data_IF_063567391023
#
_entry.id   IF_063567391023
#
_cell.length_a   1.000
_cell.length_b   1.000
_cell.length_c   1.000
_cell.angle_alpha   90.00
_cell.angle_beta   90.00
_cell.angle_gamma   90.00
#
_symmetry.space_group_name_H-M   'P 1'
#
loop_
_entity.id
_entity.type
_entity.pdbx_description
1 polymer ?
#
# COMPACT_ATOMS: atom_id res chain seq x y z
N UNK A 1 -74.02 8.21 -23.28
CA UNK A 1 -72.90 8.54 -24.37
C UNK A 1 -71.42 8.10 -23.02
N UNK A 2 -70.86 7.09 -23.61
CA UNK A 2 -69.86 7.06 -22.34
C UNK A 2 -68.17 7.62 -23.05
N UNK A 3 -67.60 8.18 -21.87
CA UNK A 3 -66.29 8.77 -21.92
C UNK A 3 -65.76 7.48 -21.52
N UNK A 4 -64.47 7.19 -22.61
CA UNK A 4 -63.50 6.48 -22.06
C UNK A 4 -62.09 7.45 -21.64
N UNK A 5 -61.76 7.40 -20.79
CA UNK A 5 -60.35 8.16 -20.11
C UNK A 5 -59.36 7.07 -20.41
N UNK A 6 -58.12 7.26 -21.36
CA UNK A 6 -56.75 6.72 -21.19
C UNK A 6 -55.95 6.74 -20.34
N UNK A 7 -55.51 6.25 -19.46
CA UNK A 7 -54.18 6.18 -18.69
C UNK A 7 -53.15 5.32 -19.44
N UNK A 8 -51.80 6.66 -19.54
CA UNK A 8 -50.94 6.33 -19.91
C UNK A 8 -50.06 5.79 -18.53
N UNK A 9 -49.37 4.11 -18.91
CA UNK A 9 -48.30 3.98 -17.90
C UNK A 9 -47.44 4.13 -18.14
N UNK A 10 -46.54 4.74 -17.60
CA UNK A 10 -44.94 4.99 -17.77
C UNK A 10 -44.02 3.90 -17.15
N UNK A 11 -43.59 3.06 -17.80
CA UNK A 11 -42.66 2.08 -17.13
C UNK A 11 -41.36 2.72 -16.99
N UNK A 12 -41.18 2.97 -15.62
CA UNK A 12 -39.75 3.11 -15.33
C UNK A 12 -38.97 1.98 -15.65
N UNK A 13 -38.41 1.90 -16.49
CA UNK A 13 -36.88 1.04 -16.45
C UNK A 13 -36.13 1.33 -15.59
N UNK A 14 -36.00 0.61 -14.74
CA UNK A 14 -34.62 0.87 -14.05
C UNK A 14 -33.67 -0.08 -14.40
N UNK A 15 -33.21 0.73 -15.40
CA UNK A 15 -31.66 0.14 -15.69
C UNK A 15 -30.68 0.03 -14.33
N UNK A 16 -30.55 -1.98 -14.10
CA UNK A 16 -29.59 -2.17 -13.08
C UNK A 16 -28.02 -2.02 -13.61
N UNK A 17 -27.93 -1.22 -13.03
CA UNK A 17 -26.08 -0.58 -13.71
C UNK A 17 -25.62 -2.01 -12.93
N UNK A 18 -25.24 -2.98 -14.04
CA UNK A 18 -24.29 -4.53 -14.14
C UNK A 18 -23.19 -3.47 -13.81
N UNK A 19 -22.73 -3.80 -12.64
CA UNK A 19 -21.27 -3.63 -11.51
C UNK A 19 -20.13 -4.12 -12.70
N UNK A 20 -19.32 -3.45 -13.04
CA UNK A 20 -18.10 -4.09 -13.89
C UNK A 20 -17.65 -5.19 -13.03
N UNK A 21 -17.78 -6.28 -13.55
CA UNK A 21 -17.61 -7.35 -12.40
C UNK A 21 -15.34 -6.96 -12.40
N UNK A 22 -14.73 -6.65 -11.64
CA UNK A 22 -13.02 -7.14 -11.12
C UNK A 22 -12.63 -8.05 -12.33
N UNK A 23 -11.53 -7.69 -12.20
CA UNK A 23 -10.87 -9.00 -13.43
C UNK A 23 -10.19 -9.76 -12.54
N UNK A 24 -9.56 -9.37 -11.12
CA UNK A 24 -9.25 -10.02 -9.72
C UNK A 24 -10.03 -10.01 -8.55
N UNK A 25 -10.01 -11.04 -8.19
CA UNK A 25 -10.57 -11.25 -6.39
C UNK A 25 -9.78 -10.03 -5.98
N UNK A 26 -10.99 -9.54 -5.13
CA UNK A 26 -11.11 -8.47 -4.27
C UNK A 26 -10.43 -7.47 -4.83
N UNK A 27 -10.36 -6.92 -6.38
CA UNK A 27 -10.49 -5.75 -7.03
C UNK A 27 -10.94 -4.41 -6.55
N UNK A 28 -12.27 -5.17 -6.79
CA UNK A 28 -13.81 -3.87 -6.32
C UNK A 28 -13.50 -3.67 -4.78
N UNK A 29 -13.18 -4.55 -4.01
CA UNK A 29 -13.41 -4.17 -2.35
C UNK A 29 -12.03 -3.16 -2.19
N UNK A 30 -10.92 -3.42 -2.53
CA UNK A 30 -9.86 -2.43 -2.46
C UNK A 30 -10.00 -1.30 -3.14
N UNK A 31 -10.80 -1.14 -4.18
CA UNK A 31 -11.40 -0.29 -4.98
C UNK A 31 -12.48 0.84 -4.34
N UNK A 32 -13.11 0.31 -3.94
CA UNK A 32 -13.89 0.95 -2.25
C UNK A 32 -13.63 1.64 -1.78
N UNK A 33 -12.54 0.96 -0.76
CA UNK A 33 -11.97 0.75 0.33
C UNK A 33 -10.92 2.25 0.27
N UNK A 34 -10.12 2.23 -0.93
CA UNK A 34 -9.24 3.37 -1.32
C UNK A 34 -9.70 4.64 -2.09
N UNK A 35 -11.23 4.53 -2.50
CA UNK A 35 -12.08 5.43 -3.15
C UNK A 35 -12.49 6.33 -1.93
N UNK A 36 -13.01 5.03 -0.86
CA UNK A 36 -13.49 5.84 0.33
C UNK A 36 -12.80 6.92 1.19
N UNK A 37 -11.16 6.32 0.90
CA UNK A 37 -10.23 7.01 1.97
C UNK A 37 -9.89 7.73 1.05
N UNK A 38 -9.84 8.04 -0.12
CA UNK A 38 -9.53 9.01 -0.68
C UNK A 38 -10.41 10.41 -0.96
N UNK A 39 -11.73 10.38 -0.86
CA UNK A 39 -12.77 10.89 -0.37
C UNK A 39 -12.87 12.04 0.97
N UNK A 40 -11.78 10.89 2.05
CA UNK A 40 -12.01 11.30 3.08
C UNK A 40 -10.71 12.78 3.53
N UNK A 41 -9.34 12.46 2.28
CA UNK A 41 -8.30 12.78 2.36
C UNK A 41 -8.94 14.39 1.16
N UNK A 42 -9.61 14.69 0.68
CA UNK A 42 -10.16 15.34 -0.12
C UNK A 42 -10.44 17.52 0.29
N UNK A 43 -10.56 16.75 1.94
CA UNK A 43 -11.00 18.24 3.24
C UNK A 43 -10.07 18.18 3.71
N UNK A 44 -8.66 17.55 3.89
CA UNK A 44 -7.66 17.86 4.49
C UNK A 44 -7.02 19.57 3.76
N UNK A 45 -6.72 19.92 4.84
CA UNK A 45 -5.20 21.05 4.42
C UNK A 45 -3.95 20.38 3.94
N UNK A 46 -3.63 21.16 3.06
CA UNK A 46 -1.99 21.14 3.25
C UNK A 46 -1.31 21.82 4.31
N UNK A 47 -0.52 21.50 4.75
CA UNK A 47 0.18 22.26 5.41
C UNK A 47 0.67 23.66 4.90
N UNK A 48 0.70 25.17 5.90
CA UNK A 48 1.08 25.71 5.74
C UNK A 48 2.28 26.33 7.04
N UNK A 49 3.39 26.45 6.00
CA UNK A 49 4.89 25.83 7.11
C UNK A 49 5.03 27.19 8.14
N UNK A 50 4.25 28.20 7.48
CA UNK A 50 4.39 29.71 8.25
C UNK A 50 3.41 29.72 9.24
N UNK A 51 2.57 28.62 9.20
CA UNK A 51 1.61 29.05 10.54
C UNK A 51 2.68 27.69 11.47
N UNK A 52 3.47 26.73 11.29
CA UNK A 52 4.32 26.06 11.93
C UNK A 52 5.31 26.87 13.47
N UNK A 53 5.35 26.30 14.58
CA UNK A 53 6.56 27.00 15.29
C UNK A 53 7.83 26.94 14.64
N UNK A 54 8.52 27.46 14.79
CA UNK A 54 9.73 27.74 14.36
C UNK A 54 10.51 26.55 14.63
N UNK A 55 10.53 25.74 15.62
CA UNK A 55 11.56 24.28 15.97
C UNK A 55 10.90 23.08 14.94
N UNK A 56 9.34 23.08 14.74
CA UNK A 56 8.45 22.10 13.79
C UNK A 56 8.78 22.31 12.65
N UNK A 57 8.49 23.98 12.49
CA UNK A 57 8.89 24.38 10.62
C UNK A 57 10.53 23.91 10.52
N UNK A 58 11.38 23.98 11.08
CA UNK A 58 12.72 23.67 11.11
C UNK A 58 12.91 22.21 10.78
N UNK A 59 12.57 21.55 11.94
CA UNK A 59 12.19 19.69 11.43
C UNK A 59 11.65 19.35 9.83
N UNK A 60 10.64 20.40 10.29
CA UNK A 60 9.81 19.84 8.66
C UNK A 60 10.19 19.85 7.49
N UNK A 61 11.18 21.21 7.02
CA UNK A 61 11.70 21.74 6.27
C UNK A 61 13.12 20.60 6.05
N UNK A 62 13.94 20.53 7.30
CA UNK A 62 15.06 19.65 7.25
C UNK A 62 14.49 18.40 6.37
N UNK A 63 13.27 17.41 7.32
CA UNK A 63 12.95 16.54 6.33
C UNK A 63 12.50 16.40 4.74
N UNK A 64 12.11 17.48 4.19
CA UNK A 64 11.52 17.36 3.12
C UNK A 64 12.71 17.77 2.02
N UNK A 65 13.82 18.22 2.93
CA UNK A 65 15.14 18.58 2.22
C UNK A 65 15.59 17.53 1.63
N UNK A 66 15.35 16.19 2.38
CA UNK A 66 15.89 15.06 2.00
C UNK A 66 15.39 14.02 1.06
N UNK A 67 14.01 14.37 1.19
CA UNK A 67 13.17 13.79 0.18
C UNK A 67 13.39 14.41 -1.27
N UNK A 68 12.96 16.06 -1.38
CA UNK A 68 13.13 16.83 -2.43
C UNK A 68 14.77 17.20 -3.05
N UNK A 69 16.06 16.09 -2.61
CA UNK A 69 17.20 16.55 -2.73
C UNK A 69 17.97 16.20 -4.40
N UNK A 70 17.04 15.50 -4.97
CA UNK A 70 17.35 15.34 -6.36
C UNK A 70 16.18 15.90 -7.36
N UNK A 71 15.31 16.66 -7.11
CA UNK A 71 14.56 17.24 -7.19
C UNK A 71 12.92 16.62 -8.10
N UNK A 72 13.17 15.44 -7.15
CA UNK A 72 12.45 14.12 -7.81
C UNK A 72 11.49 13.40 -6.74
N UNK A 73 10.22 13.37 -6.47
CA UNK A 73 9.83 12.60 -5.23
C UNK A 73 9.43 11.02 -6.02
N UNK A 74 10.20 10.77 -5.60
CA UNK A 74 10.07 9.01 -5.64
C UNK A 74 9.47 8.14 -4.63
N UNK A 75 8.36 7.60 -5.13
CA UNK A 75 7.74 6.56 -3.71
C UNK A 75 7.69 5.41 -4.47
N UNK A 76 7.89 4.42 -3.49
CA UNK A 76 8.08 3.08 -4.25
C UNK A 76 6.85 2.05 -3.20
N UNK A 77 5.77 1.24 -3.89
CA UNK A 77 5.55 0.36 -3.01
C UNK A 77 5.20 -1.25 -3.87
N UNK A 78 6.11 -2.21 -2.43
CA UNK A 78 6.37 -3.39 -2.95
C UNK A 78 5.32 -3.82 -2.30
N UNK A 79 4.30 -4.49 -2.97
CA UNK A 79 3.02 -5.57 -2.60
C UNK A 79 3.24 -7.01 -2.26
N UNK A 80 3.78 -7.37 -1.14
CA UNK A 80 4.10 -8.78 -0.33
C UNK A 80 2.87 -9.61 -1.24
N UNK A 81 3.63 -11.19 -0.62
CA UNK A 81 2.68 -12.32 -1.19
C UNK A 81 1.66 -12.25 -0.39
N UNK A 82 0.44 -11.79 -0.70
CA UNK A 82 -0.70 -10.99 0.33
C UNK A 82 -1.96 -12.50 0.20
N UNK A 83 -1.37 -13.45 0.45
CA UNK A 83 -2.60 -14.78 0.77
C UNK A 83 -3.45 -15.12 2.20
N UNK A 84 -4.83 -15.29 1.37
CA UNK A 84 -5.93 -15.42 2.64
C UNK A 84 -5.63 -16.47 3.83
N UNK A 85 -4.47 -15.91 5.09
CA UNK A 85 -4.19 -17.18 6.23
C UNK A 85 -5.07 -18.21 6.48
N UNK A 86 -6.35 -17.63 6.51
CA UNK A 86 -7.10 -18.64 7.27
C UNK A 86 -7.29 -20.21 6.99
N UNK A 87 -6.49 -20.63 5.80
CA UNK A 87 -6.50 -22.17 5.63
C UNK A 87 -7.47 -22.71 4.94
N UNK A 88 -8.89 -21.45 4.72
CA UNK A 88 -10.12 -22.15 4.18
C UNK A 88 -9.99 -21.76 2.82
N UNK A 89 -10.77 -22.79 1.80
CA UNK A 89 -11.59 -22.20 0.73
C UNK A 89 -11.80 -20.95 0.60
N UNK A 90 -11.64 -19.86 -1.08
CA UNK A 90 -12.31 -19.00 -0.90
C UNK A 90 -12.94 -18.93 -2.22
N UNK A 91 -14.39 -18.32 -1.88
CA UNK A 91 -15.22 -18.06 -2.96
C UNK A 91 -15.65 -17.05 -3.51
N UNK A 92 -15.25 -16.59 -4.04
CA UNK A 92 -16.16 -14.87 -4.48
C UNK A 92 -16.50 -14.85 -6.15
N UNK A 93 -17.47 -14.35 -6.43
CA UNK A 93 -18.39 -14.00 -7.27
C UNK A 93 -18.67 -15.05 -8.00
N UNK A 94 -19.02 -16.30 -7.37
CA UNK A 94 -19.34 -17.61 -8.01
C UNK A 94 -18.35 -18.86 -8.35
N UNK A 95 -17.02 -18.03 -8.06
CA UNK A 95 -15.69 -18.62 -8.63
C UNK A 95 -15.35 -19.21 -7.29
N UNK A 96 -14.50 -20.27 -7.11
CA UNK A 96 -13.50 -20.94 -6.32
C UNK A 96 -12.21 -20.55 -6.94
N UNK A 97 -11.20 -19.54 -6.04
CA UNK A 97 -9.91 -19.41 -5.65
C UNK A 97 -8.90 -20.18 -5.06
N UNK A 98 -9.60 -21.59 -4.40
CA UNK A 98 -8.88 -22.63 -4.02
C UNK A 98 -8.23 -21.65 -2.09
N UNK A 99 -7.45 -22.62 -1.52
CA UNK A 99 -7.23 -22.35 -0.76
C UNK A 99 -5.74 -21.38 -0.72
N UNK A 100 -5.99 -20.03 0.19
CA UNK A 100 -5.14 -18.86 0.45
C UNK A 100 -4.36 -18.25 -0.93
N UNK A 101 -6.02 -17.56 -1.58
CA UNK A 101 -5.01 -16.83 -2.58
C UNK A 101 -4.37 -16.21 -2.44
N UNK A 102 -3.61 -15.05 -3.51
CA UNK A 102 -2.74 -13.91 -3.48
C UNK A 102 -4.17 -13.13 -3.88
N UNK A 103 -3.49 -11.99 -2.86
CA UNK A 103 -4.54 -10.67 -2.71
C UNK A 103 -3.60 -9.45 -3.84
N UNK A 104 -2.72 -9.64 -4.00
CA UNK A 104 -2.09 -8.13 -4.46
C UNK A 104 -2.21 -8.17 -5.97
N UNK A 105 -2.72 -9.49 -6.41
CA UNK A 105 -2.78 -8.39 -8.22
C UNK A 105 -3.97 -7.93 -8.41
N UNK A 106 -5.74 -7.98 -7.58
CA UNK A 106 -6.14 -7.11 -7.14
C UNK A 106 -6.08 -5.77 -6.26
N UNK A 107 -4.92 -5.63 -5.25
CA UNK A 107 -4.81 -4.23 -4.63
C UNK A 107 -3.75 -3.86 -5.63
N UNK A 108 -2.87 -4.17 -6.60
CA UNK A 108 -2.13 -3.61 -8.07
C UNK A 108 -3.37 -2.65 -8.51
N UNK A 109 -4.24 -3.58 -8.88
CA UNK A 109 -5.26 -3.08 -10.26
C UNK A 109 -6.51 -1.54 -9.76
N UNK A 110 -6.67 -1.82 -8.17
CA UNK A 110 -7.02 -0.90 -7.60
C UNK A 110 -6.65 0.31 -7.42
N UNK A 111 -5.12 0.22 -6.40
CA UNK A 111 -4.15 1.19 -6.75
C UNK A 111 -4.02 1.62 -7.99
N UNK A 112 -3.89 1.63 -9.48
CA UNK A 112 -3.52 1.86 -10.46
C UNK A 112 -4.85 2.77 -10.54
N UNK A 113 -6.06 1.95 -10.62
CA UNK A 113 -7.20 2.90 -11.04
C UNK A 113 -7.30 4.04 -10.22
N UNK A 114 -7.38 4.30 -8.72
CA UNK A 114 -6.61 5.14 -8.17
C UNK A 114 -5.82 6.13 -8.09
N UNK A 115 -4.86 5.69 -8.72
CA UNK A 115 -3.67 6.89 -9.31
C UNK A 115 -4.19 7.43 -10.46
N UNK A 116 -4.90 6.53 -11.46
CA UNK A 116 -5.03 7.46 -12.71
C UNK A 116 -6.47 8.20 -13.18
N UNK A 117 -7.35 7.87 -11.71
CA UNK A 117 -8.40 8.72 -11.75
C UNK A 117 -8.03 9.92 -11.09
N UNK A 118 -9.09 10.85 -12.00
CA UNK A 118 -8.76 12.59 -11.64
C UNK A 118 -8.92 12.39 -9.60
N UNK A 119 -8.04 13.91 -9.01
CA UNK A 119 -8.75 13.69 -8.10
C UNK A 119 -9.25 15.04 -7.67
N UNK A 120 -10.24 14.69 -6.58
CA UNK A 120 -11.06 15.99 -6.26
C UNK A 120 -10.87 16.36 -5.12
N UNK A 121 -11.13 17.68 -4.75
CA UNK A 121 -10.76 18.15 -3.95
C UNK A 121 -9.11 18.87 -3.71
N UNK A 122 -8.71 18.31 -2.33
CA UNK A 122 -6.87 18.49 -1.95
C UNK A 122 -6.39 17.29 -1.93
N UNK A 123 -6.92 15.89 -2.75
CA UNK A 123 -6.15 15.13 -2.46
C UNK A 123 -5.18 15.12 -3.51
N UNK A 124 -4.02 14.45 -3.22
CA UNK A 124 -2.77 13.74 -3.96
C UNK A 124 -2.51 12.82 -4.54
N UNK A 125 -2.59 11.83 -4.02
CA UNK A 125 -2.85 9.99 -4.38
C UNK A 125 -3.18 10.17 -5.59
N UNK A 126 -4.19 10.84 -6.46
CA UNK A 126 -4.74 10.62 -7.74
C UNK A 126 -4.07 11.42 -8.64
N UNK A 127 -4.52 11.52 -9.77
CA UNK A 127 -4.41 12.28 -11.09
C UNK A 127 -2.76 11.80 -11.52
N UNK A 128 -2.33 10.72 -11.66
CA UNK A 128 -1.15 10.56 -12.78
C UNK A 128 -1.53 10.20 -13.61
N UNK A 129 -0.48 9.88 -14.70
CA UNK A 129 -0.61 9.81 -15.86
C UNK A 129 0.58 8.10 -15.77
N UNK A 130 -0.20 7.18 -15.74
CA UNK A 130 0.53 5.62 -16.51
C UNK A 130 1.61 5.85 -17.20
N UNK A 131 2.90 5.68 -16.83
CA UNK A 131 3.81 5.70 -18.46
C UNK A 131 3.60 4.55 -19.01
N UNK A 132 3.46 5.25 -20.70
CA UNK A 132 3.03 3.98 -21.41
C UNK A 132 4.23 2.69 -21.97
N UNK A 133 5.45 3.06 -21.35
CA UNK A 133 6.07 1.71 -21.52
C UNK A 133 6.54 1.05 -19.94
N UNK A 134 5.99 1.61 -18.88
CA UNK A 134 5.85 0.54 -17.76
C UNK A 134 4.37 0.55 -17.01
N UNK A 135 3.88 0.10 -17.16
CA UNK A 135 2.64 -0.30 -16.46
C UNK A 135 2.30 0.09 -14.83
N UNK A 136 3.89 0.03 -14.15
CA UNK A 136 4.00 -0.21 -12.63
C UNK A 136 4.42 0.89 -12.24
N UNK A 137 4.64 2.37 -13.48
CA UNK A 137 5.19 3.68 -13.35
C UNK A 137 3.94 4.71 -13.11
N UNK A 138 3.85 5.47 -12.20
CA UNK A 138 2.95 6.45 -12.77
C UNK A 138 3.58 7.80 -12.07
N UNK A 139 3.70 8.85 -12.79
CA UNK A 139 3.95 10.22 -12.89
C UNK A 139 2.95 11.25 -13.07
N UNK A 140 3.27 12.06 -12.27
CA UNK A 140 2.31 13.70 -11.69
C UNK A 140 3.23 14.74 -11.70
N UNK A 141 3.03 15.97 -11.85
CA UNK A 141 3.46 17.57 -11.43
C UNK A 141 2.60 17.45 -9.78
N UNK A 142 3.59 17.87 -8.93
CA UNK A 142 2.49 17.81 -7.32
C UNK A 142 3.46 19.42 -6.98
N UNK A 143 2.95 20.07 -6.29
CA UNK A 143 2.94 21.44 -5.37
C UNK A 143 3.22 20.89 -3.71
N UNK A 144 4.71 21.15 -3.61
CA UNK A 144 4.94 20.92 -2.13
C UNK A 144 5.80 22.19 -1.84
N UNK A 145 4.55 23.07 -0.45
CA UNK A 145 5.36 23.91 0.13
C UNK A 145 5.61 25.15 -1.27
N UNK A 146 4.99 25.18 -2.01
CA UNK A 146 4.46 26.60 -3.22
C UNK A 146 5.40 25.84 -4.29
N UNK A 147 6.57 25.33 -3.98
CA UNK A 147 7.52 24.65 -5.51
C UNK A 147 6.58 23.65 -6.00
N UNK A 148 6.97 23.63 -7.43
CA UNK A 148 6.41 22.17 -8.17
C UNK A 148 7.65 20.81 -8.42
N UNK A 149 7.50 19.45 -8.15
CA UNK A 149 8.33 18.79 -8.01
C UNK A 149 7.43 17.81 -9.05
N UNK A 150 8.23 16.85 -10.06
CA UNK A 150 8.05 15.75 -10.31
C UNK A 150 7.87 14.55 -9.33
N UNK A 151 6.83 14.13 -9.37
CA UNK A 151 6.57 12.64 -8.75
C UNK A 151 6.46 12.10 -9.14
N UNK A 152 6.87 10.79 -9.24
CA UNK A 152 6.98 9.01 -8.92
C UNK A 152 6.42 8.20 -8.47
N UNK A 153 5.48 7.71 -8.71
CA UNK A 153 5.05 5.77 -7.67
C UNK A 153 5.15 5.42 -8.48
N UNK A 154 6.17 4.13 -7.96
CA UNK A 154 5.98 2.97 -8.63
C UNK A 154 5.24 1.93 -7.91
N UNK A 155 4.16 0.75 -8.40
CA UNK A 155 4.13 0.15 -7.42
C UNK A 155 3.97 -1.65 -8.26
N UNK A 156 4.67 -2.13 -7.83
CA UNK A 156 4.97 -3.60 -7.88
C UNK A 156 4.48 -5.08 -6.96
N UNK A 157 4.11 -6.04 -7.70
CA UNK A 157 3.34 -7.55 -6.97
C UNK A 157 3.80 -8.31 -7.59
N UNK A 158 4.16 -8.97 -6.22
CA UNK A 158 4.63 -10.54 -6.58
C UNK A 158 4.27 -12.25 -6.65
N UNK A 159 2.96 -11.89 -6.90
CA UNK A 159 2.33 -13.48 -7.46
C UNK A 159 2.36 -13.49 -9.14
N UNK A 160 2.39 -14.64 -9.35
CA UNK A 160 2.19 -14.78 -10.97
C UNK A 160 0.65 -14.76 -11.27
N UNK A 161 0.26 -15.67 -10.24
CA UNK A 161 -1.52 -15.71 -10.69
C UNK A 161 -2.10 -15.18 -9.01
N UNK A 162 -3.62 -15.22 -8.85
CA UNK A 162 -4.26 -15.75 -7.62
C UNK A 162 -4.30 -16.49 -6.78
N UNK A 163 -4.53 -17.92 -7.53
CA UNK A 163 -3.88 -19.36 -6.87
C UNK A 163 -3.01 -20.12 -6.97
N UNK A 164 -2.49 -19.97 -5.27
CA UNK A 164 -1.42 -20.62 -4.65
C UNK A 164 -1.18 -22.07 -5.38
N UNK A 165 -2.22 -23.09 -5.29
CA UNK A 165 -1.76 -23.91 -6.34
C UNK A 165 -1.23 -23.98 -7.82
N UNK A 166 -1.48 -22.63 -8.45
CA UNK A 166 -0.89 -23.09 -9.66
C UNK A 166 0.42 -22.34 -9.35
N UNK A 167 0.49 -20.98 -8.70
CA UNK A 167 1.92 -20.81 -8.07
C UNK A 167 2.67 -21.43 -7.28
N UNK A 168 2.47 -22.60 -7.29
CA UNK A 168 3.15 -23.55 -6.09
C UNK A 168 3.33 -24.59 -7.33
N UNK A 169 2.56 -24.83 -8.43
CA UNK A 169 3.04 -25.62 -9.38
C UNK A 169 3.32 -25.63 -10.62
N UNK A 170 1.86 -25.30 -11.48
CA UNK A 170 2.54 -25.22 -13.03
C UNK A 170 3.41 -23.67 -12.98
N UNK A 171 3.27 -22.91 -12.55
CA UNK A 171 3.82 -21.44 -12.29
C UNK A 171 4.84 -21.27 -11.53
N UNK A 172 4.98 -22.17 -11.16
CA UNK A 172 6.51 -22.18 -9.67
C UNK A 172 7.52 -21.68 -10.25
N UNK A 173 8.41 -21.61 -11.84
CA UNK A 173 9.21 -20.72 -12.00
C UNK A 173 8.78 -19.32 -12.14
N UNK A 174 7.72 -18.97 -13.10
CA UNK A 174 7.25 -17.69 -12.83
C UNK A 174 7.05 -17.19 -11.90
N UNK A 175 6.52 -17.32 -10.90
CA UNK A 175 6.32 -17.34 -9.49
C UNK A 175 7.61 -17.22 -9.01
N UNK A 176 8.77 -17.56 -8.77
CA UNK A 176 9.99 -17.72 -8.22
C UNK A 176 10.26 -16.56 -9.27
N UNK A 177 10.52 -16.42 -10.37
CA UNK A 177 10.98 -15.46 -11.07
C UNK A 177 10.56 -13.82 -10.47
N UNK A 178 9.54 -13.71 -10.39
CA UNK A 178 8.41 -12.52 -9.92
C UNK A 178 9.13 -12.57 -8.20
N UNK A 179 9.13 -13.39 -7.47
CA UNK A 179 9.50 -13.58 -5.88
C UNK A 179 10.99 -12.62 -6.15
N UNK A 180 12.03 -13.14 -7.15
CA UNK A 180 13.26 -12.47 -6.59
C UNK A 180 13.32 -11.40 -7.51
N UNK A 181 12.85 -10.98 -8.39
CA UNK A 181 12.30 -9.41 -8.92
C UNK A 181 11.74 -8.80 -7.69
N UNK A 182 10.97 -9.16 -7.21
CA UNK A 182 10.41 -8.04 -6.34
C UNK A 182 11.57 -8.02 -4.68
N UNK A 183 12.30 -9.23 -4.59
CA UNK A 183 12.63 -9.22 -3.47
C UNK A 183 14.43 -7.97 -3.73
N UNK A 184 14.92 -8.31 -5.08
CA UNK A 184 15.73 -7.40 -5.19
C UNK A 184 15.28 -6.08 -5.77
N UNK A 185 13.58 -5.70 -6.09
CA UNK A 185 13.20 -4.33 -6.73
C UNK A 185 12.79 -3.62 -5.03
N UNK A 186 12.61 -4.62 -3.83
CA UNK A 186 12.21 -3.67 -2.70
C UNK A 186 13.76 -3.23 -2.14
N UNK A 187 14.40 -4.40 -1.79
CA UNK A 187 16.13 -3.58 -1.61
C UNK A 187 16.41 -2.42 -1.95
N UNK A 188 16.75 -2.02 -3.82
CA UNK A 188 17.04 -1.37 -3.97
C UNK A 188 15.81 -0.38 -3.85
N UNK A 189 14.33 -0.03 -3.95
CA UNK A 189 13.84 0.68 -3.43
C UNK A 189 14.20 1.63 -2.01
N UNK A 190 14.47 0.56 -0.80
CA UNK A 190 15.12 0.58 0.31
C UNK A 190 16.14 1.23 0.21
N UNK A 191 16.84 1.52 -0.82
CA UNK A 191 18.51 2.15 -0.53
C UNK A 191 18.04 3.71 -1.68
N UNK A 192 17.24 3.90 -2.50
CA UNK A 192 17.07 4.97 -3.69
C UNK A 192 16.04 5.71 -3.35
N UNK A 193 14.93 5.37 -2.85
CA UNK A 193 13.54 6.16 -3.18
C UNK A 193 13.54 6.82 -1.80
N UNK A 194 12.59 7.89 -1.75
CA UNK A 194 12.50 8.87 -1.32
C UNK A 194 11.27 8.33 0.04
N UNK A 195 10.71 7.28 -0.37
CA UNK A 195 9.47 7.15 0.40
C UNK A 195 9.11 5.16 -0.13
N UNK A 196 9.10 3.94 0.92
CA UNK A 196 9.04 3.34 0.26
C UNK A 196 7.84 2.18 1.47
N UNK A 197 7.07 1.53 0.94
CA UNK A 197 5.98 0.99 1.63
C UNK A 197 5.82 -0.41 0.95
N UNK A 198 5.55 -1.46 2.21
CA UNK A 198 5.98 -2.34 2.07
C UNK A 198 4.15 -2.89 2.42
N UNK A 199 3.73 -3.67 1.94
CA UNK A 199 2.02 -4.15 1.91
C UNK A 199 2.27 -5.33 1.47
N UNK A 200 2.01 -6.20 2.54
CA UNK A 200 1.74 -7.90 2.32
C UNK A 200 1.89 -8.55 3.94
N UNK A 201 1.80 -9.39 4.02
CA UNK A 201 1.98 -10.51 5.03
C UNK A 201 3.95 -10.55 5.67
N UNK A 202 3.45 -10.09 7.28
CA UNK A 202 5.23 -9.90 7.53
C UNK A 202 5.53 -11.43 8.60
N UNK A 203 4.33 -12.04 8.36
CA UNK A 203 4.82 -13.78 8.56
C UNK A 203 5.08 -13.89 9.81
N UNK A 204 4.90 -13.42 11.15
CA UNK A 204 4.48 -13.22 12.59
C UNK A 204 6.25 -12.72 13.01
N UNK A 205 7.04 -12.02 12.12
CA UNK A 205 7.98 -11.61 12.09
C UNK A 205 9.14 -11.81 11.53
N UNK A 206 8.51 -12.80 10.71
CA UNK A 206 9.74 -13.27 9.58
C UNK A 206 10.52 -12.07 8.74
N UNK A 207 9.16 -10.97 8.43
CA UNK A 207 9.45 -10.02 7.78
C UNK A 207 8.76 -9.95 6.39
N UNK A 208 9.13 -8.86 5.58
CA UNK A 208 8.71 -8.81 4.30
C UNK A 208 8.66 -9.97 3.44
N UNK A 209 7.88 -10.42 2.80
CA UNK A 209 7.92 -11.84 1.78
C UNK A 209 7.03 -11.96 0.52
N UNK A 210 7.83 -12.45 -0.28
CA UNK A 210 7.43 -12.30 -1.68
C UNK A 210 7.34 -12.95 -2.62
N UNK A 211 7.00 -14.36 -1.62
CA UNK A 211 7.18 -15.79 -2.00
C UNK A 211 5.81 -16.40 -1.18
N UNK A 212 5.38 -17.69 -2.13
CA UNK A 212 4.28 -17.93 -1.43
C UNK A 212 4.57 -18.05 0.12
N UNK A 213 3.77 -18.71 0.87
CA UNK A 213 4.12 -19.15 2.09
C UNK A 213 4.45 -20.48 2.27
N UNK A 214 5.09 -20.73 2.74
CA UNK A 214 5.81 -22.16 3.28
C UNK A 214 4.72 -22.74 4.39
N UNK A 215 4.51 -24.11 4.23
CA UNK A 215 3.72 -24.74 4.48
C UNK A 215 4.66 -25.65 5.61
N UNK A 216 3.76 -26.10 7.02
CA UNK A 216 4.28 -27.24 7.52
C UNK A 216 3.85 -28.44 6.61
N UNK A 217 4.65 -29.49 6.35
CA UNK A 217 4.69 -30.83 6.11
C UNK A 217 3.56 -31.40 6.16
N UNK A 218 2.91 -31.82 5.22
CA UNK A 218 1.67 -32.49 5.06
C UNK A 218 0.39 -31.62 6.19
N UNK A 219 0.32 -30.38 6.40
CA UNK A 219 -0.85 -29.53 7.01
C UNK A 219 -0.78 -28.27 5.96
N UNK A 220 -2.21 -27.78 6.14
CA UNK A 220 -2.76 -26.77 5.12
C UNK A 220 -2.25 -25.36 6.23
N UNK A 221 -1.05 -25.77 7.36
CA UNK A 221 -0.65 -24.54 7.80
C UNK A 221 0.59 -23.73 7.74
N UNK A 222 0.72 -22.48 7.51
CA UNK A 222 1.95 -21.76 7.53
C UNK A 222 2.85 -22.14 8.80
N UNK A 223 4.45 -22.45 8.51
CA UNK A 223 5.37 -22.73 8.77
C UNK A 223 5.66 -21.77 9.95
N UNK A 224 5.35 -21.14 10.99
CA UNK A 224 5.77 -20.00 11.67
C UNK A 224 6.59 -20.19 12.17
N UNK A 225 6.81 -20.95 13.32
CA UNK A 225 8.09 -21.78 14.39
C UNK A 225 8.91 -22.18 13.95
N UNK A 226 8.76 -22.82 12.95
CA UNK A 226 9.47 -24.07 12.16
C UNK A 226 10.71 -23.02 11.29
N UNK A 227 9.64 -22.22 10.39
CA UNK A 227 10.44 -21.68 9.63
C UNK A 227 10.39 -20.09 9.63
N UNK A 228 9.41 -19.04 9.60
CA UNK A 228 9.72 -17.69 9.86
C UNK A 228 9.65 -17.23 11.18
N UNK A 229 9.86 -17.55 12.25
CA UNK A 229 10.43 -17.12 13.48
C UNK A 229 12.03 -16.99 13.57
N UNK A 230 12.48 -18.43 12.82
CA UNK A 230 13.55 -18.92 13.34
C UNK A 230 14.56 -18.03 12.09
N UNK A 231 14.37 -18.43 11.13
CA UNK A 231 14.94 -17.84 10.02
C UNK A 231 15.07 -16.26 9.13
N UNK A 232 13.99 -15.60 10.13
CA UNK A 232 13.06 -14.29 9.68
C UNK A 232 13.80 -14.32 8.03
N UNK A 233 13.23 -14.59 6.91
CA UNK A 233 14.63 -14.15 6.26
C UNK A 233 14.25 -12.89 5.66
N UNK A 234 12.99 -12.41 5.22
CA UNK A 234 12.55 -11.10 5.20
C UNK A 234 13.13 -10.01 5.92
N UNK A 235 12.97 -10.02 7.02
CA UNK A 235 13.47 -9.41 8.03
C UNK A 235 14.90 -9.00 8.00
N UNK A 236 16.06 -10.30 7.75
CA UNK A 236 17.51 -9.93 7.15
C UNK A 236 17.93 -9.31 6.09
N UNK A 237 16.67 -9.31 4.98
CA UNK A 237 16.74 -8.69 3.54
C UNK A 237 15.93 -7.05 3.96
N UNK A 238 15.63 -7.17 4.56
CA UNK A 238 14.85 -5.65 5.09
C UNK A 238 16.51 -5.08 5.80
N UNK A 239 16.82 -5.47 7.14
CA UNK A 239 18.00 -5.07 7.53
C UNK A 239 19.28 -4.61 6.69
N UNK A 240 19.65 -5.66 5.76
CA UNK A 240 20.88 -5.86 4.83
C UNK A 240 20.78 -4.55 3.94
N UNK A 241 19.14 -4.04 3.66
CA UNK A 241 19.13 -3.07 2.35
C UNK A 241 18.88 -2.13 3.10
N UNK A 242 18.65 -1.91 4.07
CA UNK A 242 18.74 -0.83 4.88
C UNK A 242 20.26 -0.35 5.65
N UNK A 243 21.34 -1.22 5.61
CA UNK A 243 22.30 -1.64 6.37
C UNK A 243 23.61 -0.48 5.39
N UNK A 244 23.06 -0.22 3.84
CA UNK A 244 24.01 0.52 3.01
C UNK A 244 23.87 1.95 3.54
N UNK A 245 24.70 2.85 2.84
CA UNK A 245 25.04 4.42 2.78
C UNK A 245 23.97 5.00 2.66
N UNK A 246 23.05 4.76 1.59
CA UNK A 246 22.02 6.01 0.99
C UNK A 246 20.26 4.55 1.55
N UNK A 247 19.89 5.35 2.31
CA UNK A 247 18.49 4.28 2.75
C UNK A 247 17.32 5.67 2.74
N UNK A 248 15.79 4.76 2.54
CA UNK A 248 14.66 5.64 2.29
C UNK A 248 15.15 6.30 3.93
N UNK A 249 14.38 7.78 3.67
CA UNK A 249 13.57 8.64 4.43
C UNK A 249 12.67 7.82 5.05
N UNK A 250 12.03 7.27 4.44
CA UNK A 250 10.57 6.99 4.65
C UNK A 250 10.32 5.55 4.45
N UNK A 251 10.10 5.08 5.46
CA UNK A 251 9.47 3.08 5.41
C UNK A 251 8.40 2.84 5.99
N UNK A 252 7.03 2.53 5.32
CA UNK A 252 5.52 2.07 5.86
C UNK A 252 6.10 0.83 5.48
N UNK A 253 5.83 -0.32 6.99
CA UNK A 253 5.60 -1.70 7.32
C UNK A 253 4.17 -1.95 7.53
N UNK A 254 3.43 -2.06 6.44
CA UNK A 254 2.15 -2.13 6.06
C UNK A 254 1.37 -3.56 6.38
N UNK A 255 1.79 -4.26 7.50
CA UNK A 255 1.67 -6.08 7.80
C UNK A 255 1.49 -5.89 9.22
N UNK A 256 0.53 -6.74 9.59
CA UNK A 256 0.23 -6.62 11.27
C UNK A 256 1.59 -7.14 12.13
N UNK A 257 1.34 -6.56 12.98
CA UNK A 257 2.21 -6.40 14.46
C UNK A 257 3.46 -5.99 13.66
N UNK A 258 3.52 -4.94 12.81
CA UNK A 258 4.81 -4.84 12.38
C UNK A 258 5.75 -3.87 13.24
N UNK A 259 5.33 -3.18 14.17
CA UNK A 259 6.06 -2.00 15.34
C UNK A 259 6.74 -3.12 16.12
N UNK A 260 6.18 -4.06 16.86
CA UNK A 260 6.68 -5.00 17.83
C UNK A 260 7.81 -5.75 17.25
N UNK A 261 7.64 -6.40 16.15
CA UNK A 261 8.48 -7.20 15.28
C UNK A 261 9.74 -6.30 14.61
N UNK A 262 9.35 -5.12 14.08
CA UNK A 262 10.50 -4.33 13.25
C UNK A 262 11.17 -3.26 13.78
N UNK A 263 10.36 -2.34 14.44
CA UNK A 263 10.67 -1.04 14.39
C UNK A 263 11.76 -0.65 15.46
N UNK A 264 12.35 -1.65 16.78
CA UNK A 264 13.61 -1.32 17.31
C UNK A 264 14.88 -1.65 16.54
N UNK A 265 14.85 -3.05 15.56
CA UNK A 265 15.78 -3.32 14.49
C UNK A 265 16.04 -2.24 13.45
N UNK A 266 14.71 -2.03 12.94
CA UNK A 266 15.17 -1.08 11.67
C UNK A 266 15.65 0.37 11.81
N UNK A 267 15.11 0.81 13.56
CA UNK A 267 15.58 2.41 13.98
C UNK A 267 17.65 2.20 14.10
N UNK A 268 17.60 0.76 14.91
CA UNK A 268 18.56 0.36 14.88
C UNK A 268 19.94 0.36 13.89
N UNK A 269 19.21 0.08 12.37
CA UNK A 269 20.17 0.10 11.33
C UNK A 269 19.70 0.94 10.45
N UNK A 270 18.95 2.34 10.40
CA UNK A 270 18.62 3.27 9.81
C UNK A 270 17.70 4.26 10.62
N UNK A 271 18.81 5.10 11.62
CA UNK A 271 17.79 5.66 12.67
C UNK A 271 17.68 7.61 11.99
N UNK A 272 17.75 7.32 10.56
CA UNK A 272 16.83 8.59 10.36
C UNK A 272 15.94 8.35 9.59
N UNK A 273 15.57 7.19 9.60
CA UNK A 273 14.46 6.68 8.78
C UNK A 273 13.03 6.87 9.22
N UNK A 274 11.99 7.87 9.24
CA UNK A 274 10.56 7.89 9.64
C UNK A 274 10.16 6.24 9.33
N UNK A 275 9.67 5.68 10.56
CA UNK A 275 8.67 4.03 9.83
C UNK A 275 7.38 4.41 10.60
N UNK A 276 6.71 4.17 9.67
CA UNK A 276 4.86 3.82 9.35
C UNK A 276 4.91 2.50 10.00
N UNK A 277 4.16 2.04 11.09
CA UNK A 277 3.82 0.96 11.44
C UNK A 277 2.32 0.31 12.33
N UNK A 278 1.97 -0.85 12.38
CA UNK A 278 1.01 -1.11 13.18
C UNK A 278 1.25 -1.34 14.74
N UNK A 279 0.10 -1.64 15.10
CA UNK A 279 0.58 -2.22 16.46
C UNK A 279 -0.07 -3.27 17.21
N UNK A 280 -1.12 -3.85 16.07
CA UNK A 280 -1.56 -5.03 15.96
C UNK A 280 -1.69 -6.23 15.08
N UNK A 281 -2.79 -7.03 14.93
CA UNK A 281 -3.51 -7.83 13.76
C UNK A 281 -4.29 -7.11 12.94
N UNK A 282 -3.70 -6.12 11.97
CA UNK A 282 -4.53 -5.68 11.23
C UNK A 282 -5.59 -5.99 10.24
N UNK A 283 -6.65 -5.89 10.20
CA UNK A 283 -7.37 -6.29 9.11
C UNK A 283 -6.92 -5.83 7.76
N UNK A 284 -7.11 -6.19 6.31
CA UNK A 284 -6.55 -5.50 4.76
C UNK A 284 -6.90 -4.20 4.45
N UNK A 285 -8.03 -3.91 4.98
CA UNK A 285 -8.36 -2.02 4.54
C UNK A 285 -7.83 -1.32 5.75
N UNK A 286 -7.22 -1.28 6.93
CA UNK A 286 -6.32 -0.67 7.60
C UNK A 286 -5.06 -0.19 6.87
N UNK A 287 -4.26 -1.19 7.08
CA UNK A 287 -2.99 -0.95 6.11
C UNK A 287 -3.15 -0.72 4.58
N UNK A 288 -4.06 -0.89 4.11
CA UNK A 288 -4.41 -0.67 2.87
C UNK A 288 -4.81 0.93 2.69
N UNK A 289 -5.61 1.37 3.86
CA UNK A 289 -5.70 2.60 3.18
C UNK A 289 -4.62 3.45 4.65
N UNK A 290 -4.13 3.37 5.29
CA UNK A 290 -2.92 3.75 6.13
C UNK A 290 -1.66 3.76 4.98
N UNK A 291 -1.54 2.89 3.67
CA UNK A 291 -0.41 3.78 2.23
C UNK A 291 -1.14 4.64 1.67
N UNK A 292 -2.05 4.72 1.52
CA UNK A 292 -3.09 6.18 0.60
C UNK A 292 -2.02 6.59 1.17
N UNK A 293 -3.10 7.34 2.63
CA UNK A 293 -2.69 8.36 3.34
C UNK A 293 -1.11 8.72 3.60
N UNK A 294 -0.45 8.23 3.86
CA UNK A 294 0.96 8.28 4.10
C UNK A 294 1.49 8.72 2.47
N UNK A 295 1.35 8.27 1.03
CA UNK A 295 1.62 8.88 0.24
C UNK A 295 0.53 10.05 -0.11
N UNK A 296 -0.30 10.35 -0.03
CA UNK A 296 -0.63 11.92 -0.14
C UNK A 296 -0.55 12.81 0.76
N UNK A 297 -0.12 12.40 2.65
CA UNK A 297 0.58 12.89 2.77
C UNK A 297 2.35 13.73 2.82
N UNK A 298 2.64 12.59 2.08
CA UNK A 298 4.09 12.87 1.22
C UNK A 298 4.19 13.94 0.39
N UNK A 299 3.00 13.66 -0.62
CA UNK A 299 2.80 14.04 -1.90
C UNK A 299 2.24 15.54 -1.41
N UNK A 300 1.95 15.93 -0.23
CA UNK A 300 1.65 17.57 0.21
C UNK A 300 2.11 18.90 0.78
N UNK A 301 3.24 17.76 1.14
CA UNK A 301 4.74 18.09 2.19
C UNK A 301 3.75 18.30 3.62
N UNK A 302 3.02 17.28 3.73
CA UNK A 302 2.58 17.61 5.42
C UNK A 302 3.61 17.25 6.29
N UNK A 303 3.37 18.17 7.64
CA UNK A 303 4.56 17.67 8.68
C UNK A 303 4.06 17.02 9.77
N UNK A 304 4.45 16.26 10.55
CA UNK A 304 4.44 15.70 11.99
C UNK A 304 2.59 15.37 12.28
N UNK A 305 1.63 16.60 12.75
CA UNK A 305 0.02 15.86 13.17
C UNK A 305 -0.10 15.90 11.81
N UNK A 306 -0.21 16.80 10.62
CA UNK A 306 -1.27 16.63 9.87
C UNK A 306 -0.84 15.26 8.73
N UNK A 307 0.64 14.60 8.54
CA UNK A 307 0.85 13.61 8.27
C UNK A 307 0.23 12.13 9.01
N UNK A 308 0.25 12.42 10.57
CA UNK A 308 -0.32 11.73 10.72
C UNK A 308 -1.96 11.65 11.42
N UNK A 309 -2.86 12.84 10.96
CA UNK A 309 -3.84 12.75 10.28
C UNK A 309 -4.25 11.86 9.47
N UNK A 310 -3.78 12.33 8.27
CA UNK A 310 -3.70 12.18 6.48
C UNK A 310 -3.53 9.92 6.78
N UNK A 311 -2.53 9.62 8.21
CA UNK A 311 -2.60 8.39 8.10
C UNK A 311 -3.48 7.17 8.81
N UNK A 312 -4.61 8.28 9.73
CA UNK A 312 -5.48 8.09 10.76
C UNK A 312 -6.93 8.42 10.65
N UNK A 313 -7.08 8.44 9.56
CA UNK A 313 -8.80 8.69 8.87
C UNK A 313 -10.08 8.38 9.20
N UNK A 314 -9.49 6.61 9.67
CA UNK A 314 -10.43 5.55 9.86
C UNK A 314 -10.33 5.25 11.90
N UNK A 315 -11.36 4.86 12.51
CA UNK A 315 -11.15 4.47 13.95
C UNK A 315 -9.99 3.49 13.93
N UNK A 316 -9.74 2.80 12.94
CA UNK A 316 -9.11 1.23 13.41
C UNK A 316 -7.64 1.77 13.18
N UNK A 317 -7.80 2.89 11.87
CA UNK A 317 -6.09 3.73 11.46
C UNK A 317 -5.96 4.41 12.55
N UNK A 318 -6.55 5.10 13.53
CA UNK A 318 -6.51 6.05 14.78
C UNK A 318 -6.30 4.85 15.54
N UNK A 319 -6.10 3.90 15.72
CA UNK A 319 -6.34 2.19 17.26
C UNK A 319 -4.69 1.87 16.77
N UNK A 320 -4.73 2.04 15.37
CA UNK A 320 -3.43 0.81 15.27
C UNK A 320 -2.36 1.61 14.18
N UNK A 321 -2.52 2.52 13.79
CA UNK A 321 -1.20 3.10 12.73
C UNK A 321 -0.64 3.87 13.81
N UNK A 322 0.83 3.90 13.73
CA UNK A 322 1.83 4.66 14.31
C UNK A 322 2.84 4.71 13.61
N UNK A 323 3.71 6.14 13.62
CA UNK A 323 5.04 6.76 12.57
C UNK A 323 5.71 7.30 13.63
N UNK A 324 7.18 6.71 13.43
CA UNK A 324 7.87 6.75 14.64
C UNK A 324 9.22 7.59 14.19
N UNK A 325 9.78 8.50 14.35
CA UNK A 325 11.23 8.93 13.88
C UNK A 325 11.26 9.97 12.71
N UNK A 326 9.81 10.01 12.03
CA UNK A 326 9.53 10.67 10.91
C UNK A 326 10.24 12.24 11.24
N UNK A 327 9.09 13.22 12.42
CA UNK A 327 9.64 14.24 12.57
C UNK A 327 10.07 14.74 14.05
N UNK A 328 10.94 14.26 14.43
CA UNK A 328 11.23 13.85 15.75
C UNK A 328 13.17 14.63 15.73
#
# INVERSE_FOLDING_TARGET
MKSVIFGIFSFLLFTSVASARGTYLYESRFDVMGRNYVGRLDGKATDNLNALAPAKRGICVQRYQDILDDGLIDIRIALGYFDWTTGSNVYAEGRSFGLSPSLDLGAFAALRKLLTTPCYGRARFCGFKQDPNNMYRFNREVTVHGNKYPARVEVHFSSATEFLDTNLGRMSREQQERTNFMDAYFARALQNADAVFYFGHARNGGGPDFSPPVFVRGRNKINYDGYYEVQRPGLKKLLNALSGSKKTPILGLMACNSRDHFLKKVRATAPNTGVITSLDVLNVDEVYTATIGGIDAILRGQCQQTFYQSLRLTPNNQRYITMDGMFE
#
